data_IF_684066572735
#
_entry.id   IF_684066572735
#
_cell.length_a   1.000
_cell.length_b   1.000
_cell.length_c   1.000
_cell.angle_alpha   90.00
_cell.angle_beta   90.00
_cell.angle_gamma   90.00
#
_symmetry.space_group_name_H-M   'P 1'
#
loop_
_entity.id
_entity.type
_entity.pdbx_description
1 polymer ?
#
# COMPACT_ATOMS: atom_id res chain seq x y z
N UNK A 1 -7.56 -2.20 -17.64
CA UNK A 1 -8.14 -3.84 -18.16
C UNK A 1 -8.25 -4.06 -16.74
N UNK A 2 -9.47 -5.30 -16.80
CA UNK A 2 -9.02 -6.52 -15.72
C UNK A 2 -9.08 -7.66 -15.94
N UNK A 3 -8.17 -8.33 -15.48
CA UNK A 3 -8.06 -9.75 -15.60
C UNK A 3 -8.25 -10.64 -14.24
N UNK A 4 -9.56 -11.98 -14.44
CA UNK A 4 -9.45 -12.82 -13.21
C UNK A 4 -8.64 -13.99 -13.63
N UNK A 5 -8.11 -14.33 -12.91
CA UNK A 5 -6.91 -15.46 -13.03
C UNK A 5 -8.21 -16.94 -12.58
N UNK A 6 -7.62 -18.12 -13.48
CA UNK A 6 -8.48 -19.59 -12.89
C UNK A 6 -7.15 -19.87 -11.75
N UNK A 7 -6.00 -19.70 -12.34
CA UNK A 7 -4.91 -20.70 -11.50
C UNK A 7 -3.83 -19.63 -11.44
N UNK A 8 -2.20 -19.86 -10.75
CA UNK A 8 -1.11 -19.23 -11.06
C UNK A 8 -0.40 -19.41 -11.75
N UNK A 9 -0.94 -20.64 -12.72
CA UNK A 9 -0.31 -20.69 -14.10
C UNK A 9 -0.72 -19.51 -15.34
N UNK A 10 -1.92 -19.07 -15.07
CA UNK A 10 -1.70 -18.09 -16.26
C UNK A 10 -1.40 -17.04 -15.77
N UNK A 11 -1.17 -16.78 -14.81
CA UNK A 11 -0.74 -15.14 -14.46
C UNK A 11 0.72 -14.92 -14.85
N UNK A 12 1.55 -15.71 -14.82
CA UNK A 12 2.93 -15.72 -15.76
C UNK A 12 2.67 -15.26 -17.02
N UNK A 13 2.48 -16.41 -17.95
CA UNK A 13 2.27 -15.76 -19.37
C UNK A 13 0.83 -14.51 -19.83
N UNK A 14 -0.15 -14.74 -18.88
CA UNK A 14 -0.43 -13.32 -19.31
C UNK A 14 -0.37 -11.63 -18.86
N UNK A 15 1.24 -11.65 -17.73
CA UNK A 15 1.79 -10.94 -17.40
C UNK A 15 3.00 -10.65 -18.79
N UNK A 16 3.65 -11.31 -19.14
CA UNK A 16 4.38 -11.82 -19.99
C UNK A 16 3.55 -11.31 -21.53
N UNK A 17 2.81 -11.22 -21.29
CA UNK A 17 1.96 -11.11 -23.04
C UNK A 17 2.14 -9.45 -23.34
N UNK A 18 2.55 -9.11 -24.83
CA UNK A 18 2.31 -7.99 -25.46
C UNK A 18 1.18 -6.91 -25.47
N UNK A 19 0.48 -7.18 -24.51
CA UNK A 19 -0.71 -6.33 -23.93
C UNK A 19 -0.15 -6.05 -22.42
N UNK A 20 0.29 -6.25 -21.62
CA UNK A 20 0.71 -5.84 -20.42
C UNK A 20 2.26 -4.73 -20.40
N UNK A 21 3.35 -5.42 -21.53
CA UNK A 21 4.46 -5.36 -22.24
C UNK A 21 4.70 -3.79 -23.18
N UNK A 22 3.09 -3.53 -23.45
CA UNK A 22 3.33 -2.68 -24.67
C UNK A 22 3.37 -1.43 -24.14
N UNK A 23 3.43 -1.24 -23.30
CA UNK A 23 3.29 0.34 -22.39
C UNK A 23 2.15 1.06 -22.69
N UNK A 24 1.22 0.77 -23.16
CA UNK A 24 -0.02 1.44 -22.95
C UNK A 24 -1.35 1.11 -22.04
N UNK A 25 -1.02 0.15 -21.64
CA UNK A 25 -1.65 -0.43 -19.77
C UNK A 25 -1.52 0.97 -18.88
N UNK A 26 -2.42 1.91 -18.60
CA UNK A 26 -2.27 2.70 -17.30
C UNK A 26 -3.16 1.94 -16.47
N UNK A 27 -3.57 1.30 -16.40
CA UNK A 27 -4.51 0.57 -15.19
C UNK A 27 -4.72 -1.21 -15.28
N UNK A 28 -4.61 -1.61 -14.90
CA UNK A 28 -4.43 -3.44 -14.72
C UNK A 28 -5.23 -3.43 -12.90
N UNK A 29 -6.09 -4.46 -12.80
CA UNK A 29 -6.88 -5.34 -12.26
C UNK A 29 -6.41 -6.70 -12.13
N UNK A 30 -6.38 -7.26 -11.41
CA UNK A 30 -5.39 -8.91 -11.10
C UNK A 30 -6.51 -9.10 -10.34
N UNK A 31 -7.32 -10.41 -10.09
CA UNK A 31 -8.39 -11.29 -9.07
C UNK A 31 -8.02 -12.44 -9.35
N UNK A 32 -7.14 -13.38 -8.67
CA UNK A 32 -6.97 -14.56 -8.18
C UNK A 32 -7.56 -15.21 -6.66
N UNK A 33 -8.96 -15.68 -6.96
CA UNK A 33 -9.45 -16.54 -5.46
C UNK A 33 -9.01 -17.47 -5.20
N UNK A 34 -8.81 -18.30 -6.38
CA UNK A 34 -8.80 -19.56 -6.13
C UNK A 34 -7.25 -20.29 -5.82
N UNK A 35 -6.19 -19.50 -6.02
CA UNK A 35 -4.93 -19.80 -5.72
C UNK A 35 -4.27 -18.77 -5.17
N UNK A 36 -2.77 -19.12 -5.44
CA UNK A 36 -2.20 -17.91 -4.46
C UNK A 36 -0.93 -17.00 -6.06
N UNK A 37 -0.74 -15.82 -6.33
CA UNK A 37 -0.22 -15.17 -6.97
C UNK A 37 0.83 -15.56 -6.68
N UNK A 38 1.92 -16.11 -8.62
CA UNK A 38 3.81 -16.67 -8.05
C UNK A 38 3.93 -14.55 -8.02
N UNK A 39 5.23 -14.88 -8.41
CA UNK A 39 6.31 -13.72 -8.98
C UNK A 39 5.48 -12.63 -9.33
N UNK A 40 5.20 -11.56 -8.87
CA UNK A 40 4.88 -10.33 -9.58
C UNK A 40 6.32 -9.52 -10.17
N UNK A 41 7.36 -10.13 -10.65
CA UNK A 41 8.52 -9.67 -11.55
C UNK A 41 7.79 -8.67 -12.71
N UNK A 42 7.35 -9.22 -13.64
CA UNK A 42 6.79 -8.98 -14.65
C UNK A 42 5.90 -7.39 -14.85
N UNK A 43 5.53 -7.28 -13.37
CA UNK A 43 4.95 -5.69 -13.63
C UNK A 43 5.92 -4.70 -13.13
N UNK A 44 7.46 -4.98 -12.85
CA UNK A 44 8.49 -4.07 -13.16
C UNK A 44 8.91 -3.15 -14.57
N UNK A 45 8.32 -4.38 -15.48
CA UNK A 45 8.27 -4.01 -16.88
C UNK A 45 7.75 -2.90 -17.47
N UNK A 46 6.14 -2.50 -16.56
CA UNK A 46 5.06 -1.98 -17.03
C UNK A 46 5.26 -0.45 -16.27
N UNK A 47 5.93 0.15 -17.36
CA UNK A 47 6.64 1.76 -16.86
C UNK A 47 5.52 2.93 -16.83
N UNK A 48 4.51 2.28 -17.44
CA UNK A 48 3.15 3.43 -17.69
C UNK A 48 1.88 2.86 -16.76
N UNK A 49 2.35 1.85 -16.31
CA UNK A 49 0.86 1.38 -15.29
C UNK A 49 1.23 2.77 -13.45
N UNK A 50 0.15 3.26 -13.88
CA UNK A 50 -0.51 4.08 -13.31
C UNK A 50 -1.34 4.02 -12.06
N UNK A 51 -2.27 2.59 -11.86
CA UNK A 51 -3.51 2.18 -11.31
C UNK A 51 -2.78 0.81 -11.17
N UNK A 52 -2.74 0.18 -9.99
CA UNK A 52 -2.90 -1.39 -10.03
C UNK A 52 -4.29 -1.87 -8.81
N UNK A 53 -4.55 -2.74 -9.25
CA UNK A 53 -5.64 -3.32 -8.21
C UNK A 53 -5.04 -4.92 -8.08
N UNK A 54 -4.80 -5.78 -6.94
CA UNK A 54 -4.52 -6.86 -6.94
C UNK A 54 -5.82 -6.94 -5.53
N UNK A 55 -6.53 -8.12 -6.09
CA UNK A 55 -7.05 -9.20 -4.92
C UNK A 55 -7.03 -10.68 -5.31
N UNK A 56 -6.71 -11.50 -4.06
CA UNK A 56 -6.09 -12.37 -4.09
C UNK A 56 -4.52 -12.65 -3.32
N UNK A 57 -4.51 -13.53 -2.55
CA UNK A 57 -3.08 -14.20 -1.82
C UNK A 57 -1.70 -14.40 -2.83
N UNK A 58 -0.81 -13.62 -2.21
CA UNK A 58 0.41 -13.25 -2.74
C UNK A 58 1.22 -14.30 -2.19
N UNK A 59 2.13 -15.19 -3.05
CA UNK A 59 2.59 -16.23 -2.25
C UNK A 59 3.99 -15.80 -2.03
N UNK A 60 4.10 -15.32 -0.68
CA UNK A 60 5.43 -14.57 0.41
C UNK A 60 6.56 -15.72 0.33
N UNK A 61 8.14 -15.29 -0.31
CA UNK A 61 9.19 -15.99 0.12
C UNK A 61 9.71 -15.64 1.80
N UNK A 62 9.09 -15.71 2.78
CA UNK A 62 9.54 -15.29 3.86
C UNK A 62 11.24 -15.23 4.58
N UNK A 63 11.66 -16.14 3.86
CA UNK A 63 13.15 -16.14 4.16
C UNK A 63 13.93 -15.35 2.93
N UNK A 64 13.11 -14.44 2.28
CA UNK A 64 13.72 -13.31 1.39
C UNK A 64 13.97 -12.24 2.41
N UNK A 65 15.24 -11.15 1.80
CA UNK A 65 15.91 -10.43 2.46
C UNK A 65 14.61 -9.08 1.66
N UNK A 66 14.06 -9.50 0.56
CA UNK A 66 13.11 -8.14 0.34
C UNK A 66 11.82 -8.77 -0.54
N UNK A 67 10.72 -7.72 0.14
CA UNK A 67 9.43 -7.88 0.15
C UNK A 67 9.15 -7.79 -1.50
N UNK A 68 7.95 -8.84 -1.76
CA UNK A 68 6.96 -9.04 -3.15
C UNK A 68 7.01 -7.60 -3.91
N UNK A 69 6.75 -6.74 -3.21
CA UNK A 69 6.45 -5.64 -3.61
C UNK A 69 6.89 -4.82 -4.68
N UNK A 70 8.44 -5.11 -4.05
CA UNK A 70 9.64 -4.50 -4.45
C UNK A 70 9.76 -4.82 -6.72
N UNK A 71 8.98 -5.54 -7.06
CA UNK A 71 8.56 -5.59 -8.58
C UNK A 71 7.52 -4.45 -8.86
N UNK A 72 6.63 -3.56 -7.83
CA UNK A 72 5.63 -2.59 -8.27
C UNK A 72 6.08 -1.50 -9.14
N UNK A 73 6.12 -1.03 -10.30
CA UNK A 73 6.18 -0.36 -10.97
C UNK A 73 6.20 0.97 -10.30
N UNK A 74 7.31 1.63 -10.42
CA UNK A 74 7.14 3.78 -9.72
C UNK A 74 6.52 4.57 -10.27
N UNK A 75 5.76 3.80 -11.61
CA UNK A 75 4.65 4.97 -12.38
C UNK A 75 3.48 4.94 -11.91
N UNK A 76 3.35 4.06 -10.03
CA UNK A 76 1.96 4.11 -9.93
C UNK A 76 1.44 5.08 -8.82
N UNK A 77 0.60 6.15 -9.26
CA UNK A 77 -0.07 6.34 -8.64
C UNK A 77 -1.44 6.45 -7.57
N UNK A 78 -2.02 5.17 -7.71
CA UNK A 78 -2.75 4.40 -6.71
C UNK A 78 -2.82 2.84 -6.98
N UNK A 79 -2.61 2.63 -5.71
CA UNK A 79 -2.87 0.85 -5.45
C UNK A 79 -3.82 0.36 -4.24
N UNK A 80 -3.93 -0.62 -5.09
CA UNK A 80 -4.96 -1.21 -3.83
C UNK A 80 -4.84 -3.11 -3.84
N UNK A 81 -4.68 -3.41 -2.68
CA UNK A 81 -4.31 -4.38 -2.44
C UNK A 81 -5.50 -4.91 -1.07
N UNK A 82 -6.35 -6.05 -2.13
CA UNK A 82 -7.27 -7.04 -0.98
C UNK A 82 -6.55 -7.97 -0.78
N UNK A 83 -7.16 -8.54 0.64
CA UNK A 83 -6.59 -10.44 0.55
C UNK A 83 -5.59 -11.00 -0.16
N UNK A 84 -4.27 -9.69 0.62
CA UNK A 84 -2.94 -10.22 -0.31
C UNK A 84 -2.11 -11.69 1.09
N UNK A 85 -2.81 -11.17 1.96
CA UNK A 85 -2.54 -11.90 3.05
C UNK A 85 -0.71 -12.02 3.58
N UNK A 86 0.11 -10.57 3.04
CA UNK A 86 1.28 -10.32 3.60
C UNK A 86 1.63 -10.57 5.41
N UNK A 87 2.30 -11.25 5.17
CA UNK A 87 3.54 -11.79 6.52
C UNK A 87 4.23 -11.03 7.20
N UNK A 88 4.99 -9.92 5.71
CA UNK A 88 5.30 -9.25 6.45
C UNK A 88 5.83 -7.80 6.01
N UNK A 89 6.22 -6.85 6.50
CA UNK A 89 5.52 -5.62 6.50
C UNK A 89 5.37 -5.04 5.57
N UNK A 90 4.28 -4.81 4.66
CA UNK A 90 3.99 -4.24 3.18
C UNK A 90 4.39 -2.84 3.21
N UNK A 91 4.73 -2.04 4.35
CA UNK A 91 5.20 -0.52 3.95
C UNK A 91 6.81 -0.31 3.81
N UNK A 92 7.40 -1.12 4.14
CA UNK A 92 9.23 -1.23 3.82
C UNK A 92 8.73 -0.97 2.43
N UNK A 93 7.99 -2.24 1.57
CA UNK A 93 8.56 -1.53 -0.10
C UNK A 93 7.38 -0.63 -0.54
N UNK A 94 6.46 -0.35 -0.19
CA UNK A 94 5.61 0.14 -0.56
C UNK A 94 5.82 1.47 -0.13
N UNK A 95 6.57 2.23 0.92
CA UNK A 95 6.63 3.68 1.02
C UNK A 95 8.49 4.25 -0.08
N UNK A 96 8.95 3.04 -0.53
CA UNK A 96 9.44 3.35 -2.02
C UNK A 96 9.26 4.28 -2.83
N UNK A 97 8.06 3.79 -3.22
CA UNK A 97 7.15 4.44 -4.18
C UNK A 97 6.90 5.76 -4.39
N UNK A 98 7.46 6.56 -5.05
CA UNK A 98 7.99 7.97 -5.13
C UNK A 98 6.85 8.66 -5.71
N UNK A 99 5.75 7.90 -6.40
CA UNK A 99 4.87 8.81 -7.06
C UNK A 99 3.60 8.59 -6.25
N UNK A 100 3.28 7.08 -5.59
CA UNK A 100 2.32 6.74 -4.90
C UNK A 100 1.32 8.01 -4.58
N UNK A 101 0.11 7.58 -4.81
CA UNK A 101 -0.60 8.82 -4.21
C UNK A 101 -2.11 8.41 -3.35
N UNK A 102 -2.82 7.37 -3.77
CA UNK A 102 -3.62 6.65 -3.09
C UNK A 102 -2.78 5.55 -2.76
N UNK A 103 -3.19 4.59 -1.84
CA UNK A 103 -2.86 3.48 -1.28
C UNK A 103 -4.08 2.77 -0.50
N UNK A 104 -4.43 1.70 -0.57
CA UNK A 104 -5.55 0.98 0.06
C UNK A 104 -5.31 -0.62 0.12
N UNK A 105 -4.58 -1.29 1.66
CA UNK A 105 -5.05 -2.21 2.28
C UNK A 105 -6.33 -2.70 3.18
N UNK A 106 -6.80 -3.53 2.24
CA UNK A 106 -7.66 -4.03 2.67
C UNK A 106 -7.39 -5.92 2.99
N UNK A 107 -7.87 -6.28 4.31
CA UNK A 107 -7.40 -7.67 4.63
C UNK A 107 -5.79 -7.96 4.15
N UNK A 108 -4.85 -7.17 3.92
CA UNK A 108 -3.90 -7.77 2.59
C UNK A 108 -3.09 -7.90 3.67
N UNK A 109 -2.81 -8.11 5.42
CA UNK A 109 -1.54 -7.75 6.25
C UNK A 109 -1.69 -8.77 7.41
N UNK A 110 -1.20 -9.73 7.41
CA UNK A 110 -1.69 -10.53 8.87
C UNK A 110 -0.59 -10.28 10.08
N UNK A 111 0.39 -9.80 10.14
CA UNK A 111 1.53 -9.76 10.86
C UNK A 111 0.94 -8.64 11.75
N UNK A 112 1.48 -7.89 12.49
CA UNK A 112 1.38 -7.55 13.93
C UNK A 112 1.58 -6.04 14.35
N UNK A 113 2.75 -5.58 13.25
CA UNK A 113 3.36 -4.48 13.03
C UNK A 113 3.64 -3.59 12.09
N UNK A 114 2.92 -2.12 11.82
CA UNK A 114 3.32 -1.65 10.81
C UNK A 114 4.09 -0.44 10.83
N UNK A 115 5.23 -0.12 9.81
CA UNK A 115 6.01 0.94 10.09
C UNK A 115 6.22 1.53 8.67
N UNK A 116 6.05 3.05 9.39
CA UNK A 116 6.10 4.08 7.95
C UNK A 116 7.42 4.68 8.70
N UNK A 117 8.69 4.84 7.64
CA UNK A 117 9.68 5.46 8.12
C UNK A 117 9.75 7.50 7.77
N UNK A 118 10.69 7.69 8.25
CA UNK A 118 11.18 8.90 8.00
C UNK A 118 10.74 9.18 6.72
N UNK A 119 10.66 10.27 5.50
CA UNK A 119 10.60 10.24 4.44
C UNK A 119 10.01 9.53 3.55
N UNK A 120 9.13 8.38 4.29
CA UNK A 120 8.39 7.70 3.49
C UNK A 120 7.22 8.03 2.93
N UNK A 121 6.75 7.88 1.70
CA UNK A 121 5.60 7.97 0.98
C UNK A 121 6.06 9.54 0.82
N UNK A 122 6.22 10.23 0.19
CA UNK A 122 6.75 12.13 -0.11
C UNK A 122 5.21 12.26 -0.93
N UNK A 123 4.56 11.83 -1.52
CA UNK A 123 3.17 12.23 -2.38
C UNK A 123 2.07 11.55 -2.13
N UNK A 124 2.03 10.68 -0.95
CA UNK A 124 0.04 9.98 -0.37
C UNK A 124 0.28 10.85 0.00
N UNK A 125 -1.14 10.76 -0.56
CA UNK A 125 -2.81 12.03 -0.30
C UNK A 125 -3.60 11.05 0.60
N UNK A 126 -3.75 9.90 0.14
CA UNK A 126 -4.63 9.19 0.63
C UNK A 126 -4.45 7.77 1.09
N UNK A 127 -4.43 7.36 2.44
CA UNK A 127 -4.31 5.80 2.70
C UNK A 127 -5.32 5.58 3.32
N UNK A 128 -5.53 4.23 3.41
CA UNK A 128 -7.06 3.20 3.86
C UNK A 128 -6.49 2.00 4.47
N UNK A 129 -6.56 1.58 5.46
CA UNK A 129 -6.50 0.83 6.42
C UNK A 129 -7.71 0.15 6.66
N UNK A 130 -8.10 -1.12 6.18
CA UNK A 130 -9.12 -1.74 6.52
C UNK A 130 -8.99 -3.36 6.55
N UNK A 131 -10.00 -3.61 7.41
CA UNK A 131 -9.81 -5.02 8.58
C UNK A 131 -8.17 -5.86 8.24
N UNK A 132 -7.51 -5.02 9.15
CA UNK A 132 -6.11 -5.71 9.25
C UNK A 132 -6.41 -6.03 10.40
N UNK A 133 -7.01 -6.94 11.22
CA UNK A 133 -7.45 -7.69 11.90
C UNK A 133 -6.29 -8.13 13.43
N UNK A 134 -4.79 -8.53 12.83
CA UNK A 134 -4.09 -8.94 13.40
C UNK A 134 -2.67 -7.82 14.11
N UNK A 135 -3.18 -6.43 13.51
CA UNK A 135 -2.34 -5.21 13.53
C UNK A 135 -2.46 -4.45 15.14
N UNK A 136 -0.92 -4.59 16.21
CA UNK A 136 -1.34 -4.49 17.31
C UNK A 136 -0.33 -3.02 17.46
N UNK A 137 0.35 -2.93 16.63
CA UNK A 137 1.18 -1.69 16.65
C UNK A 137 1.04 -0.81 15.30
N UNK A 138 0.87 0.41 14.93
CA UNK A 138 1.31 1.34 14.10
C UNK A 138 1.98 2.37 14.13
N UNK A 139 3.04 2.25 14.12
CA UNK A 139 4.40 3.36 14.14
C UNK A 139 4.36 3.76 12.91
N UNK A 140 4.19 5.51 13.37
CA UNK A 140 4.76 6.58 11.79
C UNK A 140 5.85 7.62 12.71
N UNK A 141 6.82 7.53 12.18
CA UNK A 141 8.03 8.33 12.02
C UNK A 141 7.72 9.68 12.03
N UNK A 142 8.17 10.52 12.60
CA UNK A 142 8.14 12.02 12.26
C UNK A 142 8.64 12.42 10.38
N UNK A 143 8.05 13.29 9.78
CA UNK A 143 7.98 13.54 8.48
C UNK A 143 7.43 12.16 7.44
N UNK A 144 6.82 11.16 7.70
CA UNK A 144 6.58 9.91 7.32
C UNK A 144 5.29 10.69 6.73
N UNK A 145 4.86 10.78 5.31
CA UNK A 145 4.09 10.66 4.50
C UNK A 145 3.34 12.49 4.68
N UNK A 146 4.55 13.27 3.96
CA UNK A 146 4.19 14.63 4.20
C UNK A 146 3.05 15.14 3.88
N UNK A 147 2.54 14.70 2.42
CA UNK A 147 0.98 14.96 1.45
C UNK A 147 -0.35 14.15 2.40
N UNK A 148 0.06 13.65 3.18
CA UNK A 148 -1.82 12.85 3.69
C UNK A 148 -2.65 13.97 3.90
N UNK A 149 -3.38 14.20 3.74
CA UNK A 149 -4.81 14.50 3.19
C UNK A 149 -6.18 13.70 3.95
N UNK A 150 -6.22 12.50 3.88
CA UNK A 150 -7.06 11.15 4.00
C UNK A 150 -6.54 10.38 4.45
N UNK A 151 -6.65 9.88 5.72
CA UNK A 151 -6.42 8.80 6.44
C UNK A 151 -7.54 8.09 6.40
N UNK A 152 -8.13 6.30 5.85
CA UNK A 152 -9.30 5.92 6.54
C UNK A 152 -8.34 4.47 7.52
N UNK A 153 -9.32 4.34 8.62
CA UNK A 153 -8.83 3.17 9.16
C UNK A 153 -10.26 2.43 9.97
N UNK A 154 -10.10 1.32 9.69
CA UNK A 154 -11.49 0.54 9.55
C UNK A 154 -11.64 -0.86 9.97
N UNK A 155 -11.94 -1.51 10.97
CA UNK A 155 -11.75 -2.81 11.44
C UNK A 155 -10.37 -3.19 11.88
N UNK A 156 -9.66 -2.26 13.03
CA UNK A 156 -8.61 -2.84 13.77
C UNK A 156 -8.81 -3.21 14.70
N UNK A 157 -8.88 -4.27 15.12
CA UNK A 157 -9.51 -4.17 16.23
C UNK A 157 -8.74 -4.59 18.11
N UNK A 158 -7.35 -5.09 17.54
CA UNK A 158 -6.03 -4.94 17.66
C UNK A 158 -5.14 -3.93 18.15
N UNK A 159 -5.52 -2.95 17.31
CA UNK A 159 -4.18 -1.65 16.97
C UNK A 159 -4.54 -1.03 18.60
N UNK A 160 -3.41 -1.10 18.79
CA UNK A 160 -3.20 0.08 20.51
C UNK A 160 -2.81 1.35 20.50
N UNK A 161 -3.12 1.95 19.47
CA UNK A 161 -2.99 3.47 19.40
C UNK A 161 -2.33 4.49 20.61
N UNK A 162 -1.16 4.33 21.17
CA UNK A 162 -0.72 5.46 21.57
C UNK A 162 -0.05 6.77 20.39
N UNK A 163 -1.08 7.99 21.13
CA UNK A 163 -1.63 8.92 20.56
C UNK A 163 0.13 9.74 20.18
N UNK A 164 1.02 9.38 20.83
CA UNK A 164 2.80 10.08 20.45
C UNK A 164 2.39 9.32 19.01
N UNK A 165 2.32 10.51 17.80
CA UNK A 165 2.60 10.56 16.45
C UNK A 165 2.11 10.86 15.51
N UNK A 166 0.78 10.47 15.81
CA UNK A 166 -0.54 10.99 15.47
C UNK A 166 -1.01 12.31 15.59
N UNK A 167 -0.53 13.54 16.02
CA UNK A 167 -0.77 14.73 16.66
C UNK A 167 -1.43 15.72 16.02
N UNK A 168 -1.91 15.08 14.57
CA UNK A 168 -2.86 15.61 13.55
C UNK A 168 -4.08 15.01 13.31
N UNK A 169 -4.46 13.73 14.01
CA UNK A 169 -5.24 13.21 13.61
C UNK A 169 -6.67 13.64 14.62
N UNK A 170 -8.03 14.02 14.30
CA UNK A 170 -9.24 13.69 14.77
C UNK A 170 -9.71 12.48 14.69
N UNK A 171 -10.24 11.57 15.94
CA UNK A 171 -10.98 10.25 16.15
C UNK A 171 -12.22 10.67 16.19
N UNK A 172 -13.25 10.41 15.71
CA UNK A 172 -14.65 10.91 15.66
C UNK A 172 -15.48 9.59 15.94
N UNK A 173 -16.58 9.33 16.86
CA UNK A 173 -17.13 8.31 17.17
C UNK A 173 -17.82 7.55 16.27
N UNK A 174 -17.03 6.32 15.76
CA UNK A 174 -17.78 5.09 15.30
C UNK A 174 -16.20 5.23 13.73
N UNK A 175 -15.39 4.88 14.78
CA UNK A 175 -14.28 4.81 13.71
C UNK A 175 -14.14 5.38 12.71
N UNK A 176 -13.93 6.29 12.37
CA UNK A 176 -13.56 7.62 11.28
C UNK A 176 -12.36 8.28 11.63
N UNK A 177 -11.42 8.47 11.28
CA UNK A 177 -9.76 9.17 11.69
C UNK A 177 -9.15 9.82 10.52
N UNK A 178 -10.57 11.08 10.79
CA UNK A 178 -10.24 12.50 9.57
C UNK A 178 -9.04 12.75 9.84
N UNK A 179 -8.11 13.43 9.12
CA UNK A 179 -6.76 14.15 9.03
C UNK A 179 -7.18 15.49 8.69
N UNK A 180 -6.70 16.62 9.16
CA UNK A 180 -6.79 17.89 8.94
C UNK A 180 -5.41 18.68 8.37
N UNK A 181 -5.19 18.71 7.34
CA UNK A 181 -4.14 19.00 6.50
C UNK A 181 -3.89 21.00 7.31
N UNK A 182 -3.09 20.79 8.16
CA UNK A 182 -2.66 22.20 8.29
C UNK A 182 -0.78 22.52 7.42
N UNK A 183 -1.03 23.73 6.82
CA UNK A 183 0.35 24.18 5.86
C UNK A 183 1.14 25.08 6.88
N UNK A 184 1.99 24.52 7.62
CA UNK A 184 2.65 25.55 8.64
C UNK A 184 3.65 26.24 7.78
N UNK A 185 3.75 27.56 6.95
CA UNK A 185 4.40 28.46 6.57
C UNK A 185 4.93 29.06 8.31
N UNK A 186 6.26 28.40 7.81
CA UNK A 186 7.62 28.63 8.42
C UNK A 186 7.31 30.67 8.71
N UNK A 187 7.35 31.36 9.79
CA UNK A 187 8.16 32.10 10.01
C UNK A 187 8.88 32.53 11.15
N UNK A 188 10.48 32.60 11.19
CA UNK A 188 11.20 32.82 11.99
C UNK A 188 10.61 33.98 12.45
N UNK A 189 10.97 34.78 13.73
CA UNK A 189 11.71 35.70 13.95
C UNK A 189 12.16 35.67 15.99
N UNK A 190 13.40 35.54 16.15
CA UNK A 190 13.67 35.86 17.21
C UNK A 190 13.46 37.72 17.77
N UNK A 191 13.32 37.76 18.55
CA UNK A 191 14.58 37.89 19.19
C UNK A 191 15.15 37.31 20.73
#
# INVERSE_FOLDING_TARGET
MGIKFKSKEEVGPTLDSSIVESGGLRTLRMYLLSDEFPSLKSLSRCHNLSKLLIEGKIQEHIHSCHHILQFLPDSLTKLVLIRCVFSQDPMEALEKLQNLRFLRLYNSYVGSRLVCSAHGFPKLETLELVALFQVEEWKVKKGAMPSLKNLHIETMPKLSMSPKGLEFATISGDRKINFMSQSFVDRAHSP
#
